data_IF_008022464292
#
_entry.id   IF_008022464292
#
_cell.length_a   1.000
_cell.length_b   1.000
_cell.length_c   1.000
_cell.angle_alpha   90.00
_cell.angle_beta   90.00
_cell.angle_gamma   90.00
#
_symmetry.space_group_name_H-M   'P 1'
#
loop_
_entity.id
_entity.type
_entity.pdbx_description
1 polymer ?
#
# COMPACT_ATOMS: atom_id res chain seq x y z
N UNK A 1 28.01 7.65 -10.04
CA UNK A 1 28.40 6.27 -9.48
C UNK A 1 28.57 7.02 -8.43
N UNK A 2 29.33 8.45 -8.24
CA UNK A 2 30.21 9.46 -7.10
C UNK A 2 28.69 9.35 -6.22
N UNK A 3 27.80 10.03 -6.26
CA UNK A 3 26.52 10.40 -5.28
C UNK A 3 26.02 9.00 -4.60
N UNK A 4 25.94 8.18 -4.68
CA UNK A 4 25.68 6.48 -4.15
C UNK A 4 27.09 6.46 -3.25
N UNK A 5 28.40 6.71 -3.39
CA UNK A 5 29.28 6.62 -2.33
C UNK A 5 29.51 7.75 -1.39
N UNK A 6 29.03 8.84 -1.74
CA UNK A 6 28.97 10.04 -0.76
C UNK A 6 28.01 9.94 0.00
N UNK A 7 26.94 9.50 -0.30
CA UNK A 7 25.53 8.82 0.37
C UNK A 7 25.81 7.76 1.18
N UNK A 8 26.62 6.87 1.03
CA UNK A 8 26.93 5.94 2.08
C UNK A 8 27.74 6.12 3.22
N UNK A 9 29.22 7.22 2.68
CA UNK A 9 29.71 7.68 3.90
C UNK A 9 29.23 8.62 4.82
N UNK A 10 28.29 9.93 3.77
CA UNK A 10 28.04 10.64 5.18
C UNK A 10 26.46 11.05 5.56
N UNK A 11 25.73 10.08 4.93
CA UNK A 11 24.26 9.39 5.62
C UNK A 11 23.90 7.75 5.33
N UNK A 12 24.68 7.25 6.50
CA UNK A 12 24.95 5.61 6.29
C UNK A 12 23.55 5.04 6.84
N UNK A 13 22.76 6.01 7.60
CA UNK A 13 21.58 4.83 7.74
C UNK A 13 20.39 5.59 6.30
N UNK A 14 20.78 6.84 6.29
CA UNK A 14 20.14 7.09 4.58
C UNK A 14 19.90 6.39 3.46
N UNK A 15 21.08 5.16 3.52
CA UNK A 15 21.41 4.98 2.43
C UNK A 15 21.35 3.36 2.81
N UNK A 16 21.19 3.11 4.13
CA UNK A 16 21.07 1.70 4.25
C UNK A 16 19.53 1.46 4.54
N UNK A 17 18.68 2.98 4.42
CA UNK A 17 17.52 2.65 4.75
C UNK A 17 16.86 2.73 2.66
N UNK A 18 17.54 3.45 2.25
CA UNK A 18 17.40 3.57 0.89
C UNK A 18 17.44 1.91 0.34
N UNK A 19 18.37 1.54 0.80
CA UNK A 19 19.23 -0.23 -0.12
C UNK A 19 18.08 -1.34 0.61
N UNK A 20 18.04 -1.23 2.08
CA UNK A 20 17.34 -2.12 2.39
C UNK A 20 15.64 -1.78 1.96
N UNK A 21 14.79 -0.61 1.81
CA UNK A 21 13.43 -0.50 0.64
C UNK A 21 14.20 -1.16 -0.49
N UNK A 22 14.88 -1.31 -1.30
CA UNK A 22 15.28 -1.17 -2.43
C UNK A 22 15.64 -2.62 -2.59
N UNK A 23 16.02 -3.11 -1.89
CA UNK A 23 17.07 -4.70 -1.50
C UNK A 23 16.14 -5.85 -1.37
N UNK A 24 14.60 -5.78 -0.17
CA UNK A 24 14.08 -6.50 -0.62
C UNK A 24 13.02 -6.67 -1.98
N UNK A 25 12.77 -7.78 -2.10
CA UNK A 25 11.67 -8.02 -3.27
C UNK A 25 10.42 -8.24 -2.22
N UNK A 26 9.81 -6.35 -2.28
CA UNK A 26 9.22 -5.48 -1.74
C UNK A 26 7.54 -6.46 -1.53
N UNK A 27 7.49 -6.65 -3.04
CA UNK A 27 6.32 -7.51 -3.45
C UNK A 27 6.71 -8.05 -4.53
N UNK A 28 6.47 -9.74 -4.22
CA UNK A 28 6.57 -10.82 -4.95
C UNK A 28 5.13 -10.34 -5.87
N UNK A 29 5.37 -10.98 -7.58
CA UNK A 29 4.70 -11.18 -8.43
C UNK A 29 2.98 -11.85 -7.79
N UNK A 30 2.01 -11.23 -7.24
CA UNK A 30 1.16 -11.90 -7.30
C UNK A 30 0.31 -11.80 -8.11
N UNK A 31 -0.62 -13.02 -7.56
CA UNK A 31 -1.60 -13.51 -8.65
C UNK A 31 -2.70 -12.22 -9.15
N UNK A 32 -2.27 -11.75 -10.34
CA UNK A 32 -3.35 -11.33 -10.89
C UNK A 32 -4.83 -11.50 -10.47
N UNK A 33 -5.66 -9.71 -10.11
CA UNK A 33 -6.91 -9.69 -9.95
C UNK A 33 -6.89 -9.75 -8.34
N UNK A 34 -5.82 -9.39 -7.42
CA UNK A 34 -5.94 -9.60 -6.10
C UNK A 34 -6.89 -8.28 -5.56
N UNK A 35 -7.34 -8.82 -3.81
CA UNK A 35 -7.82 -7.60 -3.55
C UNK A 35 -6.55 -7.05 -2.13
N UNK A 36 -6.54 -5.69 -2.32
CA UNK A 36 -5.49 -5.09 -1.79
C UNK A 36 -5.86 -3.88 -0.89
N UNK A 37 -5.50 -4.18 0.52
CA UNK A 37 -6.43 -3.53 1.59
C UNK A 37 -5.08 -2.74 2.43
N UNK A 38 -5.03 -1.69 2.45
CA UNK A 38 -4.47 -0.50 3.03
C UNK A 38 -4.92 -0.17 4.43
N UNK A 39 -4.54 -0.28 5.29
CA UNK A 39 -4.93 -0.15 7.07
C UNK A 39 -3.21 0.37 7.46
N UNK A 40 -3.84 0.98 8.73
CA UNK A 40 -3.04 1.72 9.74
C UNK A 40 -3.46 1.95 11.52
N UNK A 41 -4.42 1.00 11.71
CA UNK A 41 -4.81 0.93 13.34
C UNK A 41 -5.65 -0.23 12.78
N UNK A 42 -5.90 -0.98 14.45
CA UNK A 42 -6.36 -2.55 14.53
C UNK A 42 -7.59 -2.12 14.53
N UNK A 43 -8.52 -1.28 14.75
CA UNK A 43 -10.23 -0.91 13.89
C UNK A 43 -9.99 -1.33 12.33
N UNK A 44 -9.45 -0.78 11.94
CA UNK A 44 -9.07 -1.19 10.44
C UNK A 44 -9.06 -2.37 9.88
N UNK A 45 -8.26 -3.42 10.74
CA UNK A 45 -8.34 -4.75 10.69
C UNK A 45 -9.53 -5.47 11.04
N UNK A 46 -9.90 -4.55 11.82
CA UNK A 46 -11.66 -5.49 12.11
C UNK A 46 -12.28 -5.72 11.51
N UNK A 47 -12.35 -4.40 10.50
CA UNK A 47 -13.27 -4.42 9.33
C UNK A 47 -12.90 -4.98 8.12
N UNK A 48 -11.99 -4.64 7.90
CA UNK A 48 -11.49 -5.48 6.76
C UNK A 48 -11.65 -6.98 6.64
N UNK A 49 -11.56 -7.55 8.08
CA UNK A 49 -11.91 -9.22 8.36
C UNK A 49 -13.24 -9.25 8.20
N UNK A 50 -14.12 -8.22 8.33
CA UNK A 50 -15.22 -8.23 8.25
C UNK A 50 -16.06 -8.28 7.41
N UNK A 51 -15.30 -7.35 5.98
CA UNK A 51 -15.93 -7.21 5.13
C UNK A 51 -14.95 -8.55 4.08
N UNK A 52 -14.13 -9.11 3.92
CA UNK A 52 -13.66 -10.29 3.33
C UNK A 52 -14.58 -11.05 4.10
N UNK A 53 -15.22 -11.50 5.66
CA UNK A 53 -15.81 -12.26 5.32
C UNK A 53 -17.26 -12.20 4.64
N UNK A 54 -18.13 -11.65 4.68
CA UNK A 54 -19.46 -11.46 4.40
C UNK A 54 -19.48 -11.20 3.25
N UNK A 55 -18.26 -10.67 2.06
CA UNK A 55 -18.26 -10.61 0.80
C UNK A 55 -17.49 -12.10 0.15
N UNK A 56 -17.16 -12.90 0.99
CA UNK A 56 -16.69 -13.84 0.33
C UNK A 56 -15.31 -13.82 -0.07
N UNK A 57 -14.31 -12.53 -0.12
CA UNK A 57 -13.32 -12.08 -0.89
C UNK A 57 -12.25 -12.89 -0.79
N UNK A 58 -11.49 -13.39 -1.76
CA UNK A 58 -10.47 -14.08 -1.78
C UNK A 58 -9.01 -13.51 -2.50
N UNK A 59 -8.13 -14.22 -2.79
CA UNK A 59 -6.71 -13.38 -3.08
C UNK A 59 -6.58 -11.95 -2.19
N UNK A 60 -6.71 -11.92 -0.76
CA UNK A 60 -6.82 -10.74 -0.25
C UNK A 60 -5.39 -10.34 0.08
N UNK A 61 -4.66 -9.30 -0.08
CA UNK A 61 -3.52 -9.01 0.57
C UNK A 61 -4.00 -7.78 1.39
N UNK A 62 -3.01 -8.00 2.35
CA UNK A 62 -2.84 -6.39 3.61
C UNK A 62 -1.38 -5.49 3.72
N UNK A 63 -1.54 -4.61 3.42
CA UNK A 63 -0.19 -3.72 3.68
C UNK A 63 -0.77 -2.75 4.55
N UNK A 64 -0.06 -3.03 5.92
CA UNK A 64 0.14 -1.92 7.23
C UNK A 64 1.02 -0.70 7.25
N UNK A 65 0.18 0.23 7.25
CA UNK A 65 0.59 1.78 7.01
C UNK A 65 1.64 2.05 8.52
N UNK A 66 2.36 2.20 8.53
CA UNK A 66 3.30 2.25 9.80
C UNK A 66 4.40 4.03 9.84
N UNK A 67 5.15 4.24 11.09
CA UNK A 67 5.68 4.78 11.20
C UNK A 67 6.44 4.57 12.30
N UNK A 68 8.10 4.73 12.23
CA UNK A 68 9.22 4.54 13.41
C UNK A 68 8.68 4.65 14.63
N UNK A 69 7.88 5.72 14.95
CA UNK A 69 7.62 6.62 16.22
C UNK A 69 6.72 5.28 16.64
N UNK A 70 5.62 4.66 16.37
CA UNK A 70 5.11 3.86 16.57
C UNK A 70 5.01 2.27 15.76
N UNK A 71 5.47 1.40 16.46
CA UNK A 71 6.19 -0.02 16.20
C UNK A 71 5.07 -1.01 16.94
N UNK A 72 4.22 -0.43 17.92
CA UNK A 72 3.37 -1.52 19.02
C UNK A 72 1.83 -1.91 18.05
N UNK A 73 1.64 -0.65 17.25
CA UNK A 73 0.43 -0.72 16.61
C UNK A 73 0.86 -1.39 15.05
N UNK A 74 1.63 -1.57 14.54
CA UNK A 74 1.87 -2.47 13.38
C UNK A 74 2.43 -3.87 13.74
N UNK A 75 2.85 -4.06 15.03
CA UNK A 75 3.24 -5.45 15.33
C UNK A 75 1.95 -6.39 16.05
N UNK A 76 1.45 -5.14 16.59
CA UNK A 76 -0.53 -6.10 17.28
C UNK A 76 -0.52 -6.23 16.06
N UNK A 77 -1.32 -5.88 14.38
CA UNK A 77 -1.93 -6.30 13.80
C UNK A 77 -1.48 -7.13 13.09
N UNK A 78 -0.26 -7.43 12.99
CA UNK A 78 0.81 -8.46 12.01
C UNK A 78 0.15 -9.99 12.84
N UNK A 79 0.30 -9.76 14.43
CA UNK A 79 0.15 -10.80 15.10
C UNK A 79 -1.39 -11.17 14.99
N UNK A 80 -2.09 -10.08 14.93
CA UNK A 80 -4.03 -10.27 14.76
C UNK A 80 -4.62 -11.00 13.52
N UNK A 81 -3.60 -10.99 12.09
CA UNK A 81 -3.95 -10.83 11.22
C UNK A 81 -4.60 -12.44 10.70
N UNK A 82 -6.14 -13.24 10.26
CA UNK A 82 -6.20 -14.04 10.29
C UNK A 82 -5.87 -13.85 8.61
N UNK A 83 -4.83 -15.10 8.69
CA UNK A 83 -4.31 -15.68 7.55
C UNK A 83 -4.56 -16.36 6.69
N UNK A 84 -5.78 -16.70 7.18
CA UNK A 84 -6.43 -17.79 5.96
C UNK A 84 -7.65 -16.55 4.91
N UNK A 85 -7.62 -15.43 5.81
CA UNK A 85 -8.44 -13.84 4.84
C UNK A 85 -7.23 -13.41 4.03
N UNK A 86 -6.05 -13.38 4.53
CA UNK A 86 -5.18 -12.66 4.40
C UNK A 86 -4.09 -13.53 4.42
N UNK A 87 -3.45 -14.17 3.29
CA UNK A 87 -2.13 -14.78 2.79
C UNK A 87 -1.11 -14.29 2.85
N UNK A 88 -1.29 -13.41 2.29
CA UNK A 88 0.06 -12.29 2.13
C UNK A 88 0.05 -10.72 3.53
N UNK A 89 0.45 -10.32 4.02
CA UNK A 89 0.64 -8.48 4.76
C UNK A 89 2.02 -8.53 4.69
N UNK A 90 1.58 -6.87 4.13
CA UNK A 90 2.89 -5.85 4.17
C UNK A 90 3.33 -4.92 5.12
N UNK A 91 4.65 -4.51 5.50
CA UNK A 91 4.58 -3.40 5.79
C UNK A 91 5.20 -2.45 5.17
N UNK A 92 4.55 -1.15 4.89
CA UNK A 92 4.86 0.12 4.32
C UNK A 92 4.69 1.46 5.44
N UNK A 93 6.57 1.63 5.41
CA UNK A 93 6.93 2.89 6.38
C UNK A 93 6.36 4.08 5.63
N UNK A 94 5.57 4.82 6.05
CA UNK A 94 5.06 6.51 6.61
C UNK A 94 6.71 7.24 7.06
N UNK A 95 6.56 8.25 6.19
CA UNK A 95 7.40 9.43 6.86
C UNK A 95 6.98 9.99 8.29
N UNK A 96 7.54 9.98 9.39
CA UNK A 96 7.40 10.90 10.72
C UNK A 96 6.37 11.76 10.18
N UNK A 97 4.77 12.12 10.83
CA UNK A 97 3.83 12.36 11.22
C UNK A 97 3.37 13.06 9.33
N UNK A 98 2.94 12.08 8.88
CA UNK A 98 2.69 11.91 7.23
C UNK A 98 1.73 12.68 6.75
N UNK A 99 0.47 13.18 8.23
CA UNK A 99 -0.44 14.10 7.61
C UNK A 99 0.09 15.38 7.15
N UNK A 100 1.46 15.89 7.69
CA UNK A 100 1.84 17.52 7.65
C UNK A 100 2.77 17.17 6.15
N UNK A 101 1.90 18.02 5.38
CA UNK A 101 2.48 19.03 3.92
C UNK A 101 4.13 19.55 3.73
N UNK A 102 4.70 18.10 3.34
CA UNK A 102 6.13 19.04 2.84
C UNK A 102 6.29 18.14 1.54
N UNK A 103 6.91 19.28 1.11
CA UNK A 103 7.10 17.90 -0.93
C UNK A 103 7.87 16.89 -0.76
N UNK A 104 8.73 16.95 0.05
CA UNK A 104 10.02 15.95 0.03
C UNK A 104 9.18 14.50 0.86
N UNK A 105 8.53 14.53 1.62
CA UNK A 105 7.80 13.41 2.23
C UNK A 105 6.34 13.15 1.61
N UNK A 106 5.67 14.01 0.80
CA UNK A 106 4.63 13.96 -0.48
C UNK A 106 5.41 13.40 -1.65
N UNK A 107 6.57 13.46 -2.16
CA UNK A 107 7.41 12.51 -3.13
C UNK A 107 7.61 11.74 -2.69
N UNK A 108 8.23 11.28 -1.00
CA UNK A 108 8.39 9.89 -0.54
C UNK A 108 7.51 8.93 -0.57
N UNK A 109 6.27 9.58 -0.59
CA UNK A 109 5.14 8.33 -0.17
C UNK A 109 4.32 8.03 -1.47
N UNK A 110 4.02 9.07 -2.38
CA UNK A 110 3.77 9.26 -3.62
C UNK A 110 4.61 7.91 -4.81
N UNK A 111 6.22 8.08 -4.36
CA UNK A 111 7.03 7.02 -5.20
C UNK A 111 6.64 5.44 -4.48
N UNK A 112 6.30 5.33 -3.41
CA UNK A 112 5.73 4.23 -2.78
C UNK A 112 4.64 3.70 -3.22
N UNK A 113 4.17 4.79 -2.95
CA UNK A 113 2.07 3.97 -3.65
C UNK A 113 2.61 4.13 -5.26
N UNK A 114 2.83 4.40 -5.86
CA UNK A 114 3.17 4.09 -6.99
C UNK A 114 3.95 2.67 -7.32
N UNK A 115 5.16 2.42 -6.76
CA UNK A 115 5.87 1.13 -7.02
C UNK A 115 4.78 -0.14 -6.35
N UNK A 116 4.31 -0.08 -5.05
CA UNK A 116 3.01 -0.51 -4.40
C UNK A 116 1.95 -0.55 -6.07
N UNK A 117 1.24 0.36 -6.37
CA UNK A 117 0.47 -0.41 -7.33
C UNK A 117 0.77 -0.93 -8.53
N UNK A 118 1.98 -0.77 -8.92
CA UNK A 118 2.39 -1.14 -10.02
C UNK A 118 3.25 -2.83 -9.84
N UNK A 119 3.44 -2.90 -8.84
CA UNK A 119 4.06 -4.10 -8.20
C UNK A 119 3.02 -5.44 -7.91
N UNK A 120 1.80 -4.86 -7.09
CA UNK A 120 1.03 -5.63 -6.95
C UNK A 120 0.02 -5.85 -8.02
N UNK A 121 -0.39 -4.80 -9.00
CA UNK A 121 -1.29 -4.72 -9.58
C UNK A 121 -2.75 -5.47 -9.59
N UNK A 122 -3.53 -4.66 -8.51
CA UNK A 122 -4.53 -5.45 -7.78
C UNK A 122 -5.73 -4.73 -8.36
N UNK A 123 -7.07 -5.77 -8.63
CA UNK A 123 -8.27 -5.29 -8.94
C UNK A 123 -8.67 -4.93 -8.36
N UNK A 124 -9.17 -4.67 -7.28
CA UNK A 124 -9.58 -4.12 -5.88
C UNK A 124 -8.67 -3.39 -5.01
N UNK A 125 -9.03 -1.89 -4.84
CA UNK A 125 -8.40 -1.23 -3.73
C UNK A 125 -9.33 -0.66 -2.72
N UNK A 126 -8.98 -1.16 -1.50
CA UNK A 126 -9.73 -0.81 -0.12
C UNK A 126 -9.00 -0.31 0.89
N UNK A 127 -9.47 1.05 1.05
CA UNK A 127 -8.75 2.60 1.78
C UNK A 127 -9.93 2.87 3.20
N UNK A 128 -9.38 3.07 4.02
CA UNK A 128 -10.30 3.50 4.95
C UNK A 128 -9.84 4.81 5.53
N UNK A 129 -9.39 5.57 4.64
CA UNK A 129 -9.17 7.02 4.73
C UNK A 129 -9.28 7.61 3.71
N UNK A 130 -9.72 8.93 3.23
CA UNK A 130 -9.84 9.63 2.42
C UNK A 130 -8.21 10.53 2.52
N UNK A 131 -8.51 11.26 3.45
CA UNK A 131 -7.16 11.96 3.53
C UNK A 131 -5.98 12.26 3.62
N UNK A 132 -5.76 13.52 3.45
CA UNK A 132 -3.87 13.82 3.43
C UNK A 132 -3.63 12.43 2.23
N UNK A 133 -2.48 11.74 2.73
CA UNK A 133 -1.50 10.95 1.74
C UNK A 133 -2.13 10.24 1.15
N UNK A 134 -3.77 9.44 1.73
CA UNK A 134 -4.69 8.82 1.25
C UNK A 134 -5.39 8.73 -0.34
N UNK A 135 -5.58 10.77 -0.03
CA UNK A 135 -6.20 10.93 -1.60
C UNK A 135 -4.39 11.10 -2.77
N UNK A 136 -3.34 10.54 -2.70
CA UNK A 136 -1.88 10.80 -3.29
C UNK A 136 -2.56 9.04 -4.13
N UNK A 137 -2.47 8.01 -3.02
CA UNK A 137 -3.06 6.74 -3.08
C UNK A 137 -4.07 7.02 -4.27
N UNK A 138 -5.35 6.90 -3.66
CA UNK A 138 -6.65 6.91 -4.51
C UNK A 138 -6.18 7.49 -6.29
N UNK A 139 -5.96 8.75 -6.34
CA UNK A 139 -5.62 9.31 -7.82
C UNK A 139 -4.50 8.52 -8.53
N UNK A 140 -3.46 7.90 -7.99
CA UNK A 140 -2.46 7.10 -8.56
C UNK A 140 -3.26 5.86 -9.34
N UNK A 141 -3.96 5.15 -8.03
CA UNK A 141 -4.71 4.49 -8.42
C UNK A 141 -6.16 4.27 -9.42
N UNK A 142 -6.54 5.73 -9.86
CA UNK A 142 -7.39 6.09 -10.67
C UNK A 142 -6.84 6.34 -12.38
N UNK A 143 -5.44 7.27 -12.21
CA UNK A 143 -4.27 6.68 -13.19
C UNK A 143 -4.04 5.98 -13.85
N UNK A 144 -3.75 5.15 -12.73
CA UNK A 144 -3.41 3.57 -13.33
C UNK A 144 -4.55 2.87 -14.01
N UNK A 145 -5.97 2.99 -13.47
CA UNK A 145 -7.24 2.72 -14.34
C UNK A 145 -6.97 3.04 -15.72
N UNK A 146 -7.39 4.17 -15.94
CA UNK A 146 -6.78 5.21 -17.43
C UNK A 146 -6.00 4.57 -17.87
N UNK A 147 -4.70 4.38 -17.30
CA UNK A 147 -3.55 4.09 -18.54
C UNK A 147 -3.76 2.92 -18.97
N UNK A 148 -4.05 1.36 -17.94
CA UNK A 148 -4.90 0.13 -18.42
C UNK A 148 -5.64 -0.02 -19.39
N UNK A 149 -6.59 1.25 -19.15
CA UNK A 149 -7.71 1.13 -20.29
C UNK A 149 -7.25 1.82 -21.72
N UNK A 150 -6.37 2.71 -21.78
CA UNK A 150 -5.93 2.94 -22.90
C UNK A 150 -4.91 1.88 -23.47
N UNK A 151 -4.17 1.76 -22.38
CA UNK A 151 -2.98 0.47 -23.21
C UNK A 151 -3.32 -0.49 -23.74
N UNK A 152 -4.93 -0.73 -23.87
CA UNK A 152 -5.54 -1.81 -23.88
C UNK A 152 -6.98 -2.16 -25.12
N UNK A 153 -6.95 -0.82 -25.77
CA UNK A 153 -7.60 -1.00 -26.99
C UNK A 153 -6.79 -1.79 -28.17
N UNK A 154 -5.92 -2.81 -28.09
CA UNK A 154 -5.08 -3.19 -29.05
C UNK A 154 -5.08 -4.71 -28.92
N UNK A 155 -5.50 -5.56 -27.73
CA UNK A 155 -5.80 -7.08 -27.03
C UNK A 155 -6.78 -7.62 -26.54
N UNK A 156 -8.07 -8.43 -26.98
CA UNK A 156 -8.97 -8.38 -26.17
C UNK A 156 -8.66 -9.44 -24.99
N UNK A 157 -7.98 -9.29 -23.67
CA UNK A 157 -8.18 -10.47 -22.73
C UNK A 157 -8.43 -9.78 -21.28
N UNK A 158 -9.63 -10.08 -20.87
CA UNK A 158 -10.30 -8.76 -19.90
C UNK A 158 -8.92 -8.71 -18.68
N UNK A 159 -9.11 -7.43 -18.23
CA UNK A 159 -8.03 -6.80 -17.19
C UNK A 159 -9.15 -6.61 -15.98
N UNK A 160 -8.41 -6.67 -15.16
CA UNK A 160 -9.42 -6.38 -13.97
C UNK A 160 -9.65 -4.19 -14.14
N UNK A 161 -10.53 -3.97 -14.08
CA UNK A 161 -10.99 -2.65 -13.20
C UNK A 161 -10.67 -2.35 -12.23
N UNK A 162 -10.11 -1.30 -11.82
CA UNK A 162 -9.53 -1.08 -10.45
C UNK A 162 -11.20 -0.59 -9.64
N UNK A 163 -11.65 -1.29 -8.96
CA UNK A 163 -12.96 -1.02 -8.11
C UNK A 163 -11.92 -0.66 -6.83
N UNK A 164 -12.54 1.43 -6.77
CA UNK A 164 -12.16 1.59 -5.00
C UNK A 164 -13.46 1.62 -3.88
N UNK A 165 -13.27 0.67 -2.85
CA UNK A 165 -14.25 0.47 -2.40
C UNK A 165 -13.77 2.02 -0.80
N UNK A 166 -14.97 1.98 -0.87
CA UNK A 166 -14.47 3.38 1.14
C UNK A 166 -15.47 2.37 1.79
N UNK A 167 -15.05 2.04 3.51
CA UNK A 167 -15.53 1.93 4.14
C UNK A 167 -15.65 3.06 4.77
N UNK A 168 -17.00 3.35 4.82
CA UNK A 168 -17.48 4.69 5.81
C UNK A 168 -17.50 4.23 6.96
N UNK A 169 -16.72 4.70 8.03
CA UNK A 169 -17.04 4.57 10.08
C UNK A 169 -18.38 5.47 10.19
N UNK A 170 -19.23 4.70 10.65
CA UNK A 170 -20.85 4.84 11.85
C UNK A 170 -19.97 5.38 12.22
N UNK A 171 -19.92 5.99 13.25
CA UNK A 171 -19.41 6.08 15.09
C UNK A 171 -20.34 4.96 15.04
N UNK A 172 -20.04 4.20 16.29
CA UNK A 172 -20.85 3.47 17.16
C UNK A 172 -20.48 4.40 18.67
#
# INVERSE_FOLDING_TARGET
MLQKIRKALFHPKKFFQDSQWFATPLFSSFAPKSNLFIISTFAQLNQAHSLTKMQKLKNNLLVILYTTQNMKMPKLIQKSVDKELFSVTYMFELPRKPGIVSPKKFLYIQRGYKKLLKTIQPAHLYVMSFAGHYSSLLSLAKKNEYHNTFSRRGNRNLCPTLRIIYIQTHKI
#
